data_IF_042328504479
#
_entry.id   IF_042328504479
#
_cell.length_a   1.000
_cell.length_b   1.000
_cell.length_c   1.000
_cell.angle_alpha   90.00
_cell.angle_beta   90.00
_cell.angle_gamma   90.00
#
_symmetry.space_group_name_H-M   'P 1'
#
loop_
_entity.id
_entity.type
_entity.pdbx_description
1 polymer ?
#
# COMPACT_ATOMS: atom_id res chain seq x y z
N UNK A 1 -6.52 3.46 -1.69
CA UNK A 1 -7.43 3.06 -1.92
C UNK A 1 -8.75 3.81 -2.72
N UNK A 2 -9.85 4.70 -2.26
CA UNK A 2 -10.63 5.66 -2.84
C UNK A 2 -9.97 5.86 -4.88
N UNK A 3 -8.91 6.64 -4.56
CA UNK A 3 -8.49 7.42 -5.80
C UNK A 3 -8.01 6.13 -7.02
N UNK A 4 -7.74 4.91 -6.55
CA UNK A 4 -7.03 3.93 -7.13
C UNK A 4 -8.54 3.32 -7.38
N UNK A 5 -9.35 2.89 -6.70
CA UNK A 5 -10.87 1.94 -6.82
C UNK A 5 -11.50 3.10 -8.03
N UNK A 6 -11.86 4.36 -7.87
CA UNK A 6 -12.33 4.86 -8.63
C UNK A 6 -11.65 5.64 -10.25
N UNK A 7 -10.56 5.47 -10.23
CA UNK A 7 -10.09 6.33 -11.40
C UNK A 7 -8.71 5.47 -12.01
N UNK A 8 -8.10 5.00 -11.25
CA UNK A 8 -6.62 4.16 -11.32
C UNK A 8 -6.87 2.97 -12.10
N UNK A 9 -7.67 2.19 -11.37
CA UNK A 9 -7.94 0.58 -11.95
C UNK A 9 -8.93 0.80 -13.11
N UNK A 10 -9.86 1.52 -13.05
CA UNK A 10 -10.69 1.81 -14.29
C UNK A 10 -9.54 2.20 -15.08
N UNK A 11 -9.44 2.67 -14.79
CA UNK A 11 -7.93 3.70 -16.55
C UNK A 11 -7.23 2.76 -16.94
N UNK A 12 -6.51 1.39 -15.66
CA UNK A 12 -6.20 0.23 -16.44
C UNK A 12 -6.68 -0.90 -16.90
N UNK A 13 -8.00 -0.93 -16.35
CA UNK A 13 -8.90 -2.08 -17.03
C UNK A 13 -9.10 -1.49 -18.50
N UNK A 14 -9.09 -0.53 -18.59
CA UNK A 14 -9.45 0.40 -20.26
C UNK A 14 -8.06 -0.20 -21.09
N UNK A 15 -7.04 -0.43 -20.93
CA UNK A 15 -5.88 -0.59 -21.56
C UNK A 15 -4.56 0.49 -21.22
N UNK A 16 -4.95 1.36 -20.08
CA UNK A 16 -4.57 2.22 -19.37
C UNK A 16 -4.21 3.54 -20.64
N UNK A 17 -3.55 3.99 -20.46
CA UNK A 17 -3.31 5.63 -21.09
C UNK A 17 -1.93 6.26 -21.20
N UNK A 18 -1.49 6.89 -21.80
CA UNK A 18 -0.26 8.22 -21.58
C UNK A 18 -0.06 8.97 -20.57
N UNK A 19 -1.27 8.95 -19.94
CA UNK A 19 -1.07 10.29 -18.80
C UNK A 19 -1.29 9.27 -17.52
N UNK A 20 -1.24 8.16 -17.40
CA UNK A 20 -0.97 7.35 -16.59
C UNK A 20 0.06 6.70 -15.69
N UNK A 21 0.88 7.12 -16.17
CA UNK A 21 2.46 7.53 -15.37
C UNK A 21 2.23 8.57 -14.04
N UNK A 22 1.52 10.05 -14.30
CA UNK A 22 1.73 10.71 -13.47
C UNK A 22 0.59 10.11 -11.90
N UNK A 23 -0.29 9.75 -12.27
CA UNK A 23 -1.57 9.20 -11.20
C UNK A 23 -0.85 8.20 -10.43
N UNK A 24 0.45 6.98 -11.47
CA UNK A 24 0.98 5.74 -10.58
C UNK A 24 2.15 6.48 -9.72
N UNK A 25 2.65 7.59 -10.11
CA UNK A 25 3.57 8.16 -9.51
C UNK A 25 3.32 9.09 -8.46
N UNK A 26 2.15 9.26 -7.88
CA UNK A 26 1.55 10.04 -6.70
C UNK A 26 1.03 9.26 -6.03
N UNK A 27 0.35 7.81 -6.63
CA UNK A 27 -0.05 6.65 -5.76
C UNK A 27 1.80 5.94 -5.08
N UNK A 28 2.68 6.14 -5.94
CA UNK A 28 3.90 5.64 -5.16
C UNK A 28 4.27 6.47 -3.79
N UNK A 29 4.11 7.85 -4.31
CA UNK A 29 4.43 9.18 -2.97
C UNK A 29 3.72 8.60 -1.95
N UNK A 30 2.57 8.37 -2.00
CA UNK A 30 0.79 7.90 -1.11
C UNK A 30 1.89 6.72 -0.35
N UNK A 31 2.13 5.95 -1.15
CA UNK A 31 2.92 4.49 -0.51
C UNK A 31 3.62 5.23 0.67
N UNK A 32 4.95 5.63 -0.02
CA UNK A 32 5.99 6.25 0.87
C UNK A 32 5.85 6.62 2.26
N UNK A 33 4.59 7.45 2.26
CA UNK A 33 3.71 7.97 3.28
C UNK A 33 2.97 7.13 4.25
N UNK A 34 2.94 6.19 3.65
CA UNK A 34 2.18 5.00 4.62
C UNK A 34 2.83 4.21 5.32
N UNK A 35 4.43 4.27 4.36
CA UNK A 35 5.43 3.17 5.33
C UNK A 35 5.73 4.13 6.36
N UNK A 36 6.21 5.32 6.10
CA UNK A 36 6.12 6.43 7.96
C UNK A 36 5.20 5.99 8.50
N UNK A 37 3.75 5.81 8.00
CA UNK A 37 2.49 5.51 9.49
C UNK A 37 3.10 4.51 9.97
N UNK A 38 3.30 3.16 9.23
CA UNK A 38 3.22 1.41 9.47
C UNK A 38 4.85 1.49 10.76
N UNK A 39 5.91 2.50 10.41
CA UNK A 39 7.06 2.41 11.20
C UNK A 39 6.78 3.40 12.59
N UNK A 40 5.62 4.21 12.75
CA UNK A 40 5.35 5.04 13.47
C UNK A 40 4.57 4.31 14.33
N UNK A 41 3.74 3.67 13.96
CA UNK A 41 2.65 2.15 14.66
C UNK A 41 4.16 0.91 15.83
N UNK A 42 4.68 0.70 14.44
CA UNK A 42 5.46 -0.25 15.09
C UNK A 42 6.41 0.28 15.98
N UNK A 43 7.26 1.52 16.36
CA UNK A 43 7.58 2.26 17.16
C UNK A 43 6.56 2.62 18.57
N UNK A 44 5.64 2.84 18.63
CA UNK A 44 4.68 3.10 19.68
C UNK A 44 4.41 1.92 20.30
N UNK A 45 4.32 0.59 19.24
CA UNK A 45 3.68 -0.94 20.07
C UNK A 45 5.04 -1.45 20.12
N UNK A 46 5.88 -0.64 20.41
CA UNK A 46 6.95 -1.15 20.60
C UNK A 46 7.59 -2.84 20.13
N UNK A 47 7.45 -2.45 18.44
CA UNK A 47 7.77 -3.92 17.44
C UNK A 47 6.59 -4.71 17.31
N UNK A 48 5.06 -3.84 18.06
CA UNK A 48 4.20 -5.25 18.09
C UNK A 48 3.86 -5.92 19.04
N UNK A 49 4.82 -5.81 20.34
CA UNK A 49 5.20 -6.40 21.36
C UNK A 49 3.96 -6.31 22.38
N UNK A 50 3.19 -7.29 22.95
CA UNK A 50 2.60 -7.65 23.68
C UNK A 50 2.99 -7.25 25.59
N UNK A 51 2.63 -6.16 26.17
CA UNK A 51 3.11 -6.35 27.60
C UNK A 51 2.77 -7.51 28.14
N UNK A 52 3.53 -7.83 29.38
CA UNK A 52 2.88 -8.39 30.50
C UNK A 52 1.60 -8.75 31.09
N UNK A 53 0.89 -9.62 30.92
CA UNK A 53 -0.49 -8.93 31.59
C UNK A 53 -1.19 -8.53 30.84
N UNK A 54 -1.14 -8.55 29.76
CA UNK A 54 -2.02 -7.81 28.55
C UNK A 54 -3.17 -8.68 28.42
N UNK A 55 -4.81 -8.08 28.69
CA UNK A 55 -6.14 -8.52 28.41
C UNK A 55 -6.22 -9.05 27.15
N UNK A 56 -7.59 -10.13 27.06
CA UNK A 56 -8.02 -10.76 25.78
C UNK A 56 -8.04 -9.80 24.76
N UNK A 57 -8.82 -8.60 24.86
CA UNK A 57 -8.94 -7.35 23.92
C UNK A 57 -7.30 -6.68 23.41
N UNK A 58 -6.86 -6.07 24.57
CA UNK A 58 -5.23 -5.92 24.39
C UNK A 58 -4.56 -6.83 23.02
N UNK A 59 -4.52 -7.98 23.00
CA UNK A 59 -3.83 -8.98 22.48
C UNK A 59 -4.39 -9.17 21.26
N UNK A 60 -5.76 -9.23 21.04
CA UNK A 60 -7.07 -9.33 19.71
C UNK A 60 -6.28 -8.24 19.17
N UNK A 61 -6.41 -6.61 19.60
CA UNK A 61 -5.42 -5.50 18.76
C UNK A 61 -4.51 -5.92 18.35
N UNK A 62 -3.29 -6.15 18.80
CA UNK A 62 -1.93 -6.57 18.25
C UNK A 62 -1.62 -7.57 17.43
N UNK A 63 -2.69 -9.08 17.52
CA UNK A 63 -2.82 -9.87 16.43
C UNK A 63 -3.62 -9.22 15.36
N UNK A 64 -4.38 -8.13 15.36
CA UNK A 64 -5.27 -7.27 14.07
C UNK A 64 -4.15 -6.54 13.57
N UNK A 65 -3.51 -5.77 14.36
CA UNK A 65 -2.58 -4.64 13.72
C UNK A 65 -1.22 -5.36 13.21
N UNK A 66 -0.89 -6.52 13.46
CA UNK A 66 0.04 -7.25 13.13
C UNK A 66 -0.01 -7.64 11.46
N UNK A 67 -1.12 -8.06 11.28
CA UNK A 67 -2.01 -8.61 9.97
C UNK A 67 -2.66 -7.72 9.53
N UNK A 68 -2.57 -6.25 9.83
CA UNK A 68 -3.41 -5.15 8.88
C UNK A 68 -1.78 -4.79 8.17
N UNK A 69 -0.70 -4.48 9.12
CA UNK A 69 0.85 -4.15 8.60
C UNK A 69 1.38 -4.94 7.63
N UNK A 70 0.99 -6.47 7.46
CA UNK A 70 1.51 -7.31 6.71
C UNK A 70 0.48 -7.22 4.97
N UNK A 71 -0.71 -7.79 5.62
CA UNK A 71 -1.47 -6.81 4.47
C UNK A 71 -1.69 -5.77 3.68
N UNK A 72 -0.98 -4.61 4.62
CA UNK A 72 -1.10 -3.09 3.81
C UNK A 72 0.55 -2.99 3.04
N UNK A 73 1.75 -3.92 3.56
CA UNK A 73 2.94 -3.98 3.03
C UNK A 73 2.85 -4.86 1.54
N UNK A 74 1.94 -6.17 1.70
CA UNK A 74 1.83 -6.92 0.73
C UNK A 74 1.37 -6.10 -0.64
N UNK A 75 -0.10 -5.46 0.03
CA UNK A 75 -0.83 -4.44 -1.05
C UNK A 75 0.22 -3.74 -2.16
N UNK A 76 0.84 -2.52 -0.98
CA UNK A 76 1.73 -1.78 -1.73
C UNK A 76 2.93 -2.45 -2.87
N UNK A 77 3.44 -3.68 -1.98
CA UNK A 77 3.93 -4.47 -3.15
C UNK A 77 3.62 -4.89 -3.77
N UNK A 78 2.53 -5.64 -4.18
CA UNK A 78 1.96 -6.14 -5.06
C UNK A 78 1.57 -4.77 -6.55
N UNK A 79 1.18 -4.13 -5.77
CA UNK A 79 1.17 -2.46 -6.69
C UNK A 79 2.14 -1.89 -7.33
N UNK A 80 3.25 -1.45 -6.23
CA UNK A 80 4.65 -0.88 -6.92
C UNK A 80 4.98 -2.09 -7.55
N UNK A 81 5.43 -3.16 -7.42
CA UNK A 81 6.44 -4.01 -8.08
C UNK A 81 5.74 -4.97 -9.45
N UNK A 82 4.19 -5.14 -8.82
CA UNK A 82 3.74 -6.10 -10.24
C UNK A 82 2.94 -4.95 -10.88
N UNK A 83 1.88 -4.67 -10.26
CA UNK A 83 0.92 -4.07 -11.06
C UNK A 83 1.24 -2.81 -11.95
N UNK A 84 1.75 -1.63 -11.29
CA UNK A 84 2.35 -0.50 -12.02
C UNK A 84 3.58 -0.22 -13.14
N UNK A 85 3.97 -1.64 -13.02
CA UNK A 85 4.99 -1.77 -14.18
C UNK A 85 4.62 -2.18 -15.71
N UNK A 86 3.24 -2.89 -15.26
CA UNK A 86 3.00 -3.36 -16.30
C UNK A 86 2.43 -2.17 -17.37
N UNK A 87 1.87 -0.95 -17.14
CA UNK A 87 1.59 0.18 -17.73
C UNK A 87 2.32 1.02 -17.36
N UNK A 88 3.59 1.29 -16.90
CA UNK A 88 4.61 2.15 -17.38
C UNK A 88 5.41 1.86 -18.46
N UNK A 89 5.59 0.35 -18.90
CA UNK A 89 6.20 -0.16 -19.83
C UNK A 89 5.47 0.33 -21.48
N UNK A 90 4.17 0.46 -21.82
CA UNK A 90 3.74 0.32 -22.17
C UNK A 90 3.34 1.73 -23.36
N UNK A 91 3.68 3.14 -21.98
CA UNK A 91 3.62 4.32 -22.43
C UNK A 91 5.38 4.69 -22.88
N UNK A 92 6.58 3.80 -23.09
CA UNK A 92 7.61 4.10 -23.43
C UNK A 92 7.47 3.93 -24.65
N UNK A 93 6.73 2.79 -25.61
CA UNK A 93 6.63 2.30 -26.54
C UNK A 93 5.90 3.27 -27.73
N UNK A 94 5.42 4.23 -27.54
CA UNK A 94 4.50 5.60 -28.54
C UNK A 94 5.36 6.66 -28.83
N UNK A 95 6.82 6.83 -28.88
CA UNK A 95 7.35 7.42 -28.87
C UNK A 95 8.27 7.34 -29.85
#
# INVERSE_FOLDING_TARGET
MLKEEQVLFPMMQRGGSPMIAHPIAQMRHEHDDEVEHLRTIEHVTHGLSLPPGACGSWTALHTGLRKFVDDLVMHMHLENAVLFPRFETQSQSAG
#
